data_IF_156643805335
#
_entry.id   IF_156643805335
#
_cell.length_a   1.000
_cell.length_b   1.000
_cell.length_c   1.000
_cell.angle_alpha   90.00
_cell.angle_beta   90.00
_cell.angle_gamma   90.00
#
_symmetry.space_group_name_H-M   'P 1'
#
loop_
_entity.id
_entity.type
_entity.pdbx_description
1 polymer ?
#
# COMPACT_ATOMS: atom_id res chain seq x y z
N UNK A 1 2.15 -11.64 -7.75
CA UNK A 1 1.64 -11.71 -6.38
C UNK A 1 0.59 -10.48 -6.37
N UNK A 2 -0.10 -10.70 -5.58
CA UNK A 2 -1.38 -9.16 -5.58
C UNK A 2 -1.69 -8.76 -4.32
N UNK A 3 -1.18 -7.20 -4.69
CA UNK A 3 -1.39 -6.96 -2.83
C UNK A 3 -2.76 -5.40 -2.99
N UNK A 4 -3.28 -5.99 -1.85
CA UNK A 4 -4.67 -5.30 -1.81
C UNK A 4 -4.36 -4.22 -0.75
N UNK A 5 -4.87 -2.65 -0.77
CA UNK A 5 -4.36 -1.51 -0.10
C UNK A 5 -5.47 -0.96 0.18
N UNK A 6 -5.73 -0.48 1.28
CA UNK A 6 -6.74 0.32 1.47
C UNK A 6 -6.41 1.01 2.76
N UNK A 7 -7.24 1.99 3.25
CA UNK A 7 -7.14 3.00 3.91
C UNK A 7 -7.97 3.36 4.80
N UNK A 8 -8.91 3.39 6.29
CA UNK A 8 -10.14 3.74 6.59
C UNK A 8 -9.81 5.06 7.75
N UNK A 9 -10.49 5.79 7.20
CA UNK A 9 -10.17 7.28 8.21
C UNK A 9 -11.60 7.39 9.01
N UNK A 10 -10.99 7.47 10.59
CA UNK A 10 -12.22 7.89 11.10
C UNK A 10 -11.37 8.85 12.02
N UNK A 11 -12.87 9.50 11.79
CA UNK A 11 -13.38 10.93 12.57
C UNK A 11 -13.26 10.62 14.05
N UNK A 12 -13.08 10.61 15.33
CA UNK A 12 -13.04 11.21 16.86
C UNK A 12 -12.92 11.87 16.71
N UNK A 13 -14.51 12.63 17.57
CA UNK A 13 -14.21 14.06 18.27
C UNK A 13 -12.71 14.10 18.96
N UNK A 14 -11.70 15.09 18.59
CA UNK A 14 -10.32 15.07 19.05
C UNK A 14 -9.05 14.27 18.83
N UNK A 15 -8.98 13.15 17.61
CA UNK A 15 -8.44 12.76 17.50
C UNK A 15 -8.33 11.63 15.74
N UNK A 16 -8.10 12.75 15.11
CA UNK A 16 -8.04 12.06 13.33
C UNK A 16 -6.92 11.18 12.96
N UNK A 17 -7.39 9.79 13.32
CA UNK A 17 -6.63 8.71 13.18
C UNK A 17 -6.64 8.27 11.18
N UNK A 18 -6.10 7.79 10.80
CA UNK A 18 -5.91 6.93 10.01
C UNK A 18 -5.39 5.31 10.11
N UNK A 19 -6.33 4.41 9.44
CA UNK A 19 -6.06 2.83 9.85
C UNK A 19 -5.32 2.78 8.27
N UNK A 20 -4.44 2.41 8.22
CA UNK A 20 -4.11 1.68 6.46
C UNK A 20 -3.63 0.25 6.70
N UNK A 21 -4.62 -0.49 5.94
CA UNK A 21 -4.27 -2.16 5.62
C UNK A 21 -3.77 -2.47 4.79
N UNK A 22 -3.16 -3.37 4.61
CA UNK A 22 -2.16 -3.81 3.27
C UNK A 22 -2.28 -5.72 3.55
N UNK A 23 -2.86 -5.99 2.78
CA UNK A 23 -2.47 -7.65 2.82
C UNK A 23 -1.89 -8.14 1.19
N UNK A 24 -0.98 -8.98 1.05
CA UNK A 24 -0.16 -9.76 -0.06
C UNK A 24 -0.46 -11.24 -0.16
N UNK A 25 -1.12 -11.37 -1.28
CA UNK A 25 -1.30 -12.79 -1.72
C UNK A 25 -0.40 -13.32 -2.51
N UNK A 26 0.26 -14.92 -2.55
CA UNK A 26 0.71 -15.41 -3.43
C UNK A 26 0.18 -17.23 -3.40
N UNK A 27 -0.54 -16.69 -4.68
CA UNK A 27 -0.92 -18.54 -5.30
C UNK A 27 -2.18 -18.46 -4.78
N UNK A 28 -3.15 -17.32 -4.66
CA UNK A 28 -3.95 -17.36 -3.76
C UNK A 28 -4.30 -17.19 -2.25
N UNK A 29 -3.07 -17.23 -1.49
CA UNK A 29 -2.79 -17.47 -0.10
C UNK A 29 -2.15 -16.17 -0.12
N UNK A 30 -2.19 -15.65 1.56
CA UNK A 30 -2.08 -14.16 2.08
C UNK A 30 -0.74 -14.97 3.03
N UNK A 31 0.51 -13.89 2.17
CA UNK A 31 1.88 -14.10 2.58
C UNK A 31 2.21 -13.29 3.74
N UNK A 32 1.53 -11.69 3.22
CA UNK A 32 1.48 -10.95 4.41
C UNK A 32 0.88 -10.07 4.46
N UNK A 33 0.38 -9.48 5.89
CA UNK A 33 -0.34 -8.79 5.93
C UNK A 33 0.49 -7.41 7.75
N UNK A 34 -0.37 -6.54 6.94
CA UNK A 34 0.61 -5.06 7.57
C UNK A 34 -0.63 -4.04 7.65
N UNK A 35 -0.51 -3.59 9.05
CA UNK A 35 -1.74 -2.77 9.22
C UNK A 35 -1.12 -1.84 10.25
N UNK A 36 -1.34 0.18 9.63
CA UNK A 36 -0.45 0.40 10.34
C UNK A 36 -1.26 1.66 10.50
N UNK A 37 -1.72 2.04 12.09
CA UNK A 37 -2.29 3.79 12.55
C UNK A 37 -1.34 4.72 12.39
N UNK A 38 -2.08 5.42 11.99
CA UNK A 38 -1.13 7.30 12.05
C UNK A 38 -2.32 7.96 11.99
N UNK A 39 -1.56 8.75 12.69
CA UNK A 39 -1.88 9.98 13.55
C UNK A 39 -2.35 10.94 11.81
N UNK A 40 -3.57 11.40 11.16
CA UNK A 40 -3.30 11.90 9.62
C UNK A 40 -3.53 13.58 10.42
N UNK A 41 -3.01 14.29 9.75
CA UNK A 41 -2.69 15.89 9.31
C UNK A 41 -3.18 16.38 8.56
N UNK A 42 -3.60 15.61 7.33
CA UNK A 42 -4.52 15.85 6.04
C UNK A 42 -5.65 16.07 6.28
N UNK A 43 -6.58 17.27 5.11
CA UNK A 43 -7.60 17.27 5.04
C UNK A 43 -8.74 16.29 3.78
N UNK A 44 -7.97 15.57 3.53
CA UNK A 44 -8.32 14.47 2.43
C UNK A 44 -7.65 13.47 2.21
N UNK A 45 -8.16 11.74 1.95
CA UNK A 45 -8.21 10.85 1.91
C UNK A 45 -6.70 10.54 1.03
N UNK A 46 -6.96 11.33 -0.11
CA UNK A 46 -5.55 11.00 -1.37
C UNK A 46 -4.29 10.59 -0.93
N UNK A 47 -3.88 11.85 -0.20
CA UNK A 47 -2.46 12.24 0.35
C UNK A 47 -2.09 11.23 1.22
N UNK A 48 -2.30 10.55 2.62
CA UNK A 48 -2.35 9.39 3.39
C UNK A 48 -2.41 8.20 2.74
N UNK A 49 -3.34 8.08 1.55
CA UNK A 49 -3.22 6.74 0.58
C UNK A 49 -1.75 6.73 -0.20
N UNK A 50 -1.85 7.80 -0.55
CA UNK A 50 -0.36 8.37 -1.37
C UNK A 50 0.95 7.43 -0.67
N UNK A 51 1.07 8.27 0.52
CA UNK A 51 1.97 8.09 1.43
C UNK A 51 2.06 6.83 2.00
N UNK A 52 1.02 6.50 1.81
CA UNK A 52 0.47 4.71 2.46
C UNK A 52 1.61 3.69 1.70
N UNK A 53 1.21 3.67 0.33
CA UNK A 53 1.74 3.20 -0.60
C UNK A 53 3.33 3.36 -1.07
N UNK A 54 3.38 4.51 -0.67
CA UNK A 54 5.10 5.01 -1.03
C UNK A 54 5.74 4.57 -0.10
N UNK A 55 5.30 3.90 1.35
CA UNK A 55 6.23 3.38 2.44
C UNK A 55 6.00 1.59 2.44
N UNK A 56 5.00 1.08 1.61
CA UNK A 56 4.83 -0.16 1.58
C UNK A 56 5.53 -0.81 0.47
N UNK A 57 5.74 0.24 -0.85
CA UNK A 57 6.40 -0.16 -1.66
C UNK A 57 7.91 -0.85 -1.53
N UNK A 58 8.44 -0.17 -0.51
CA UNK A 58 10.08 -0.73 0.03
C UNK A 58 9.63 -2.00 0.44
N UNK A 59 8.51 -2.43 1.57
CA UNK A 59 8.30 -3.48 2.30
C UNK A 59 8.28 -4.94 0.92
N UNK A 60 7.72 -4.21 -0.31
CA UNK A 60 6.76 -4.90 -1.03
C UNK A 60 8.21 -5.75 -2.01
N UNK A 61 9.08 -4.52 -2.06
CA UNK A 61 9.88 -4.76 -2.95
C UNK A 61 11.01 -5.92 -2.30
N UNK A 62 11.04 -5.71 -0.95
CA UNK A 62 11.93 -6.64 0.39
C UNK A 62 11.27 -7.74 -0.01
N UNK A 63 9.87 -8.04 0.00
CA UNK A 63 8.88 -9.27 0.07
C UNK A 63 9.74 -10.27 -1.33
N UNK A 64 9.25 -9.34 -2.38
CA UNK A 64 9.26 -9.97 -4.32
C UNK A 64 10.93 -10.41 -3.80
N UNK A 65 12.17 -10.15 -3.52
CA UNK A 65 13.34 -10.23 -3.97
C UNK A 65 14.02 -11.52 -2.39
N UNK A 66 12.65 -11.42 -1.47
CA UNK A 66 12.93 -12.52 -0.97
C UNK A 66 12.15 -13.77 -1.40
N UNK A 67 10.92 -13.58 -1.66
CA UNK A 67 10.28 -14.91 -2.25
C UNK A 67 10.88 -15.26 -3.47
N UNK A 68 11.46 -14.89 -4.42
CA UNK A 68 12.23 -15.18 -5.54
C UNK A 68 13.70 -15.63 -5.00
N UNK A 69 14.60 -15.35 -3.93
CA UNK A 69 15.70 -15.68 -3.49
C UNK A 69 14.83 -17.26 -2.45
N UNK A 70 13.76 -18.03 -2.06
CA UNK A 70 13.11 -18.88 -2.09
C UNK A 70 13.27 -19.91 -3.48
N UNK A 71 13.42 -19.51 -4.29
CA UNK A 71 12.99 -19.67 -5.29
C UNK A 71 11.41 -19.82 -5.91
N UNK A 72 10.67 -19.62 -5.76
CA UNK A 72 9.30 -19.01 -6.33
C UNK A 72 9.51 -17.76 -7.66
N UNK A 73 8.57 -18.33 -8.29
CA UNK A 73 8.39 -17.08 -9.45
C UNK A 73 7.24 -16.42 -8.83
N UNK A 74 7.49 -14.87 -8.63
CA UNK A 74 6.78 -14.15 -8.71
C UNK A 74 7.10 -13.27 -9.86
N UNK A 75 5.95 -12.92 -10.91
CA UNK A 75 5.93 -11.78 -11.67
C UNK A 75 5.66 -10.55 -10.71
N UNK A 76 5.28 -9.21 -11.65
CA UNK A 76 5.64 -8.38 -11.23
C UNK A 76 4.07 -7.90 -10.06
N UNK A 77 4.22 -7.25 -9.09
CA UNK A 77 3.53 -7.23 -8.42
C UNK A 77 2.07 -6.35 -8.35
N UNK A 78 1.19 -6.89 -8.17
CA UNK A 78 -0.31 -5.80 -9.13
C UNK A 78 -0.56 -5.12 -7.64
N UNK A 79 -0.62 -3.92 -7.50
CA UNK A 79 -1.23 -3.24 -6.35
C UNK A 79 -2.90 -2.99 -6.89
N UNK A 80 -4.31 -2.95 -5.68
CA UNK A 80 -5.25 -2.87 -6.41
C UNK A 80 -5.35 -2.38 -4.96
N UNK A 81 -6.13 -0.96 -5.69
CA UNK A 81 -6.48 0.19 -4.90
C UNK A 81 -8.04 1.06 -4.74
N UNK A 82 -9.19 0.51 -4.06
CA UNK A 82 -10.22 1.50 -4.05
C UNK A 82 -10.42 3.25 -4.55
N UNK A 83 -9.32 4.18 -4.12
CA UNK A 83 -9.34 4.97 -4.17
C UNK A 83 -8.42 5.51 -5.91
N UNK A 84 -9.25 6.03 -6.88
CA UNK A 84 -8.56 6.55 -8.08
C UNK A 84 -7.85 7.69 -8.20
N UNK A 85 -8.02 8.54 -6.96
CA UNK A 85 -7.23 9.62 -6.65
C UNK A 85 -5.93 9.22 -6.76
N UNK A 86 -5.42 8.48 -5.29
CA UNK A 86 -4.29 7.87 -4.98
C UNK A 86 -3.51 7.08 -5.98
N UNK A 87 -4.12 6.04 -7.15
CA UNK A 87 -4.10 5.36 -8.36
C UNK A 87 -3.22 6.20 -9.33
N UNK A 88 -3.72 7.85 -9.54
CA UNK A 88 -3.09 8.73 -10.27
C UNK A 88 -1.73 9.14 -10.03
N UNK A 89 -1.95 9.50 -8.94
CA UNK A 89 -0.99 10.23 -8.51
C UNK A 89 0.22 9.09 -8.20
N UNK A 90 0.13 7.91 -8.14
CA UNK A 90 1.45 6.71 -8.31
C UNK A 90 1.57 6.66 -9.63
N UNK A 91 0.90 6.76 -10.40
CA UNK A 91 0.87 6.47 -12.46
C UNK A 91 1.95 8.09 -12.52
N UNK A 92 1.75 8.72 -11.84
CA UNK A 92 2.13 10.00 -12.60
C UNK A 92 3.81 9.87 -11.71
N UNK A 93 3.70 9.26 -10.66
CA UNK A 93 5.11 9.66 -9.73
C UNK A 93 6.16 8.44 -10.27
N UNK A 94 5.50 7.32 -11.07
CA UNK A 94 6.42 6.30 -12.02
C UNK A 94 6.65 7.38 -13.11
N UNK A 95 6.02 7.60 -13.72
CA UNK A 95 6.91 8.82 -14.73
C UNK A 95 7.90 9.54 -15.12
N UNK A 96 7.48 10.33 -13.69
CA UNK A 96 8.56 11.45 -13.34
C UNK A 96 9.59 11.10 -12.15
N UNK A 97 10.41 10.36 -12.42
CA UNK A 97 11.41 9.40 -11.34
C UNK A 97 12.33 10.58 -10.95
N UNK A 98 12.14 12.00 -10.57
CA UNK A 98 13.41 12.73 -10.45
C UNK A 98 13.93 12.40 -8.67
#
# INVERSE_FOLDING_TARGET
MVVWADEDYFNLVGAKKSTSWFVATLYGNPIFVSTKNKPIVAQSTTKPEFLAIKKFEKKLRCLSMFIVSIGLKTGIPTILKGNMGAVFLIEEAQLNPN
#
